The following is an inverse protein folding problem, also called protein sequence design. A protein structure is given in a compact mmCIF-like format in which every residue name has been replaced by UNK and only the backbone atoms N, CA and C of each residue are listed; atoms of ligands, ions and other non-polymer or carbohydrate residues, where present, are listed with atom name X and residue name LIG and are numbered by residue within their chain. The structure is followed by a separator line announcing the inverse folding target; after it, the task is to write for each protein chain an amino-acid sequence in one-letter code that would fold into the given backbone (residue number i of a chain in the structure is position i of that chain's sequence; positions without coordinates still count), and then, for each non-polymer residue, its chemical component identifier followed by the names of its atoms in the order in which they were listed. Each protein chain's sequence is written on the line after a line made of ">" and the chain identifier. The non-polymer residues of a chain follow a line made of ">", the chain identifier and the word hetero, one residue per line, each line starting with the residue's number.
data_IF_520569941118
#
_entry.id   IF_520569941118
#
_cell.length_a   1.000
_cell.length_b   1.000
_cell.length_c   1.000
_cell.angle_alpha   90.00
_cell.angle_beta   90.00
_cell.angle_gamma   90.00
#
_symmetry.space_group_name_H-M   'P 1'
#
loop_
_entity.id
_entity.type
_entity.pdbx_description
1 polymer ?
#
# COMPACT_ATOMS: atom_id res chain seq x y z
N UNK A 1 46.53 57.18 -30.61
CA UNK A 1 46.61 56.19 -29.61
C UNK A 1 46.19 56.10 -28.36
N UNK A 2 46.41 57.58 -27.93
CA UNK A 2 45.55 58.01 -26.52
C UNK A 2 43.87 57.54 -26.37
N UNK A 3 43.03 57.90 -27.47
CA UNK A 3 41.78 57.63 -27.97
C UNK A 3 41.20 56.16 -28.16
N UNK A 4 42.28 55.00 -28.26
CA UNK A 4 41.96 53.99 -29.00
C UNK A 4 42.23 53.23 -27.55
N UNK A 5 42.66 53.45 -26.76
CA UNK A 5 43.42 52.75 -25.03
C UNK A 5 42.15 53.15 -24.48
N UNK A 6 41.31 54.30 -24.63
CA UNK A 6 40.23 55.10 -23.95
C UNK A 6 39.18 54.21 -24.70
N UNK A 7 38.69 53.97 -25.98
CA UNK A 7 37.87 52.66 -26.69
C UNK A 7 38.06 51.25 -25.82
N UNK A 8 39.02 50.60 -25.53
CA UNK A 8 39.34 49.65 -25.49
C UNK A 8 39.37 49.18 -23.91
N UNK A 9 39.69 50.01 -23.35
CA UNK A 9 39.16 50.61 -21.44
C UNK A 9 37.72 49.97 -21.71
N UNK A 10 36.48 50.87 -22.37
CA UNK A 10 34.93 50.73 -21.70
C UNK A 10 34.77 49.65 -22.73
N UNK A 11 35.42 49.47 -23.82
CA UNK A 11 34.65 47.67 -24.39
C UNK A 11 35.22 46.58 -22.91
N UNK A 12 36.42 46.64 -22.46
CA UNK A 12 37.16 45.34 -21.17
C UNK A 12 35.63 45.63 -19.91
N UNK A 13 35.45 47.07 -19.94
CA UNK A 13 34.40 47.41 -18.74
C UNK A 13 33.22 47.08 -18.73
N UNK A 14 32.61 46.70 -20.01
CA UNK A 14 31.52 46.15 -20.37
C UNK A 14 31.13 44.99 -20.54
N UNK A 15 32.07 44.23 -20.69
CA UNK A 15 32.22 42.89 -20.76
C UNK A 15 32.95 42.41 -19.43
N UNK A 16 32.92 43.24 -18.25
CA UNK A 16 33.28 42.77 -17.00
C UNK A 16 31.95 42.45 -16.27
N UNK A 17 30.48 43.24 -16.49
CA UNK A 17 29.31 43.25 -16.03
C UNK A 17 28.53 42.27 -16.71
N UNK A 18 29.03 40.79 -16.93
CA UNK A 18 28.40 39.82 -17.67
C UNK A 18 28.19 38.35 -16.14
N UNK A 19 28.09 38.91 -15.35
CA UNK A 19 28.30 38.30 -14.05
C UNK A 19 26.82 37.43 -14.05
N UNK A 20 26.42 36.39 -14.96
CA UNK A 20 25.36 35.52 -14.82
C UNK A 20 25.43 34.42 -13.96
N UNK A 21 24.58 34.94 -12.60
CA UNK A 21 24.44 33.56 -11.43
C UNK A 21 25.28 34.17 -10.55
N UNK A 22 24.02 35.32 -9.73
CA UNK A 22 23.94 35.34 -8.73
C UNK A 22 24.04 33.89 -7.89
N UNK A 23 25.02 33.26 -6.44
CA UNK A 23 24.30 32.09 -5.90
C UNK A 23 23.56 32.12 -5.27
N UNK A 24 22.16 32.23 -5.72
CA UNK A 24 21.13 32.19 -4.94
C UNK A 24 19.96 30.64 -5.41
N UNK A 25 20.02 30.59 -4.82
CA UNK A 25 19.08 29.08 -4.66
C UNK A 25 17.85 29.60 -5.68
N UNK A 26 17.90 29.38 -6.83
CA UNK A 26 17.00 29.58 -7.58
C UNK A 26 15.49 28.42 -7.49
N UNK A 27 16.28 27.39 -6.77
CA UNK A 27 15.26 25.77 -6.84
C UNK A 27 15.44 25.06 -8.26
N UNK A 28 15.16 23.99 -7.90
CA UNK A 28 15.29 23.25 -8.66
C UNK A 28 14.07 23.28 -10.29
N UNK A 29 14.64 23.43 -11.28
CA UNK A 29 14.11 23.86 -12.20
C UNK A 29 13.50 22.92 -13.15
N UNK A 30 12.45 22.76 -13.98
CA UNK A 30 11.65 22.25 -14.89
C UNK A 30 11.11 20.61 -14.00
N UNK A 31 10.18 21.21 -12.84
CA UNK A 31 9.58 20.24 -12.08
C UNK A 31 8.34 19.93 -12.82
N UNK A 32 7.79 19.04 -13.46
CA UNK A 32 6.58 18.32 -13.52
C UNK A 32 5.02 19.34 -13.18
N UNK A 33 4.47 19.90 -13.85
CA UNK A 33 3.19 20.45 -13.64
C UNK A 33 2.17 19.69 -12.62
N UNK A 34 2.54 19.51 -11.81
CA UNK A 34 0.91 18.87 -11.12
C UNK A 34 0.23 19.16 -11.25
N UNK A 35 -0.63 18.18 -11.76
CA UNK A 35 -2.23 18.18 -12.32
C UNK A 35 -2.63 16.95 -11.08
N UNK A 36 -3.57 17.39 -10.56
CA UNK A 36 -3.88 16.43 -9.47
C UNK A 36 -5.73 16.33 -10.29
N UNK A 37 -5.10 14.57 -10.76
CA UNK A 37 -6.72 14.41 -11.65
C UNK A 37 -6.85 13.29 -10.49
N UNK A 38 -8.42 13.37 -10.44
CA UNK A 38 -9.13 12.31 -9.58
C UNK A 38 -9.11 10.74 -10.11
N UNK A 39 -8.33 10.23 -9.01
CA UNK A 39 -8.12 8.97 -8.79
C UNK A 39 -9.24 7.65 -9.49
N UNK A 40 -9.23 6.56 -10.30
CA UNK A 40 -10.20 6.18 -10.55
C UNK A 40 -11.49 5.61 -9.44
N UNK A 41 -12.62 5.46 -9.40
CA UNK A 41 -13.39 4.84 -8.66
C UNK A 41 -13.49 5.90 -7.27
N UNK A 42 -12.98 7.07 -6.82
CA UNK A 42 -12.60 8.04 -5.88
C UNK A 42 -13.72 8.92 -6.50
N UNK A 43 -13.54 9.42 -5.11
CA UNK A 43 -14.44 11.28 -5.29
C UNK A 43 -13.79 12.15 -4.23
N UNK A 44 -13.47 13.24 -4.98
CA UNK A 44 -12.90 14.70 -4.11
C UNK A 44 -14.14 15.08 -3.19
N UNK A 45 -12.77 14.75 -1.74
CA UNK A 45 -14.31 15.78 -0.79
C UNK A 45 -13.41 16.74 -0.11
N UNK A 46 -14.01 17.95 -0.35
CA UNK A 46 -13.64 19.16 0.08
C UNK A 46 -13.08 19.45 1.24
N UNK A 47 -12.25 20.29 1.83
CA UNK A 47 -12.11 20.16 2.96
C UNK A 47 -13.23 21.02 4.04
N UNK A 48 -13.46 20.77 4.63
CA UNK A 48 -14.99 21.77 5.55
C UNK A 48 -14.50 21.52 7.07
N UNK A 49 -15.99 21.76 7.91
CA UNK A 49 -15.98 21.31 8.91
C UNK A 49 -17.66 20.61 8.94
N UNK A 50 -17.62 19.96 9.53
CA UNK A 50 -19.27 19.21 9.91
C UNK A 50 -19.27 18.87 11.49
N UNK A 51 -20.45 19.25 11.76
CA UNK A 51 -21.17 18.45 13.43
C UNK A 51 -21.10 16.98 13.08
N UNK A 52 -20.15 16.03 13.98
CA UNK A 52 -20.48 14.96 14.46
C UNK A 52 -21.41 14.81 15.70
N UNK A 53 -22.55 13.52 15.22
CA UNK A 53 -23.43 13.22 16.12
C UNK A 53 -24.75 13.51 15.55
N UNK A 54 -25.66 13.13 16.23
CA UNK A 54 -27.09 12.69 17.26
C UNK A 54 -27.56 14.22 16.85
N UNK A 55 -28.13 15.03 15.92
CA UNK A 55 -28.70 16.50 15.33
C UNK A 55 -30.14 15.96 15.79
N UNK A 56 -30.85 15.16 16.39
CA UNK A 56 -32.04 14.84 16.95
C UNK A 56 -32.06 13.99 18.15
N UNK A 57 -32.98 14.44 18.65
CA UNK A 57 -33.10 13.97 20.60
C UNK A 57 -34.62 13.24 20.92
N UNK A 58 -34.47 12.54 20.01
CA UNK A 58 -35.74 11.63 20.13
C UNK A 58 -35.97 10.20 21.38
N UNK A 59 -35.28 10.43 22.65
CA UNK A 59 -34.91 9.41 23.78
C UNK A 59 -34.83 10.41 24.77
N UNK A 60 -35.82 11.35 26.16
CA UNK A 60 -35.22 11.71 27.09
C UNK A 60 -34.87 10.49 27.83
N UNK A 61 -33.31 10.29 28.51
CA UNK A 61 -32.69 10.04 29.52
C UNK A 61 -31.83 8.73 28.63
N UNK A 62 -31.08 9.55 27.12
CA UNK A 62 -30.04 8.57 26.33
C UNK A 62 -28.84 9.69 26.14
N UNK A 63 -28.37 10.16 27.41
CA UNK A 63 -27.60 11.52 27.55
C UNK A 63 -26.15 10.97 27.60
N UNK A 64 -25.91 10.00 26.18
CA UNK A 64 -24.75 9.24 26.01
C UNK A 64 -23.69 10.29 24.17
N UNK A 65 -24.56 10.51 23.91
CA UNK A 65 -23.72 11.62 22.61
C UNK A 65 -23.69 12.97 22.60
N UNK A 66 -22.15 13.67 22.76
CA UNK A 66 -22.43 14.90 22.50
C UNK A 66 -22.23 15.03 20.94
N UNK A 67 -22.65 16.08 20.32
CA UNK A 67 -22.46 16.45 18.99
C UNK A 67 -20.80 17.35 18.93
N UNK A 68 -19.93 17.10 18.13
CA UNK A 68 -18.66 17.34 18.35
C UNK A 68 -18.60 18.38 16.79
N UNK A 69 -18.18 19.40 16.56
CA UNK A 69 -17.29 19.61 15.12
C UNK A 69 -16.20 19.28 15.25
N UNK A 70 -16.16 18.74 13.95
CA UNK A 70 -14.51 18.05 13.47
C UNK A 70 -14.40 19.13 12.07
N UNK A 71 -13.52 19.13 12.09
CA UNK A 71 -12.58 19.85 10.71
C UNK A 71 -11.74 18.59 10.29
N UNK A 72 -12.04 18.52 8.80
CA UNK A 72 -11.44 17.44 8.16
C UNK A 72 -10.88 18.29 6.68
N UNK A 73 -9.62 18.36 6.48
CA UNK A 73 -9.16 18.43 4.79
C UNK A 73 -9.27 18.25 4.60
N UNK A 74 -9.39 18.20 3.24
CA UNK A 74 -9.56 17.51 1.71
C UNK A 74 -9.24 15.95 1.56
N UNK A 75 -9.38 15.10 1.12
CA UNK A 75 -9.34 13.99 0.86
C UNK A 75 -10.33 13.44 -0.38
N UNK A 76 -9.75 11.67 -0.54
CA UNK A 76 -10.59 11.40 -1.87
C UNK A 76 -11.09 9.95 -0.61
N UNK A 77 -12.49 9.86 -1.11
CA UNK A 77 -13.52 9.07 -0.59
C UNK A 77 -13.70 8.27 -1.87
N UNK A 78 -13.84 6.69 -1.69
CA UNK A 78 -14.17 5.71 -2.65
C UNK A 78 -15.13 5.77 -3.24
N UNK A 79 -15.68 5.79 -4.20
CA UNK A 79 -17.41 6.37 -4.55
C UNK A 79 -18.23 5.15 -4.01
N UNK A 80 -17.69 3.82 -4.39
CA UNK A 80 -18.33 2.79 -3.55
C UNK A 80 -18.09 2.05 -2.82
N UNK A 81 -18.21 1.21 -2.11
CA UNK A 81 -17.99 -0.36 -1.34
C UNK A 81 -17.00 -1.09 -2.18
N UNK A 82 -16.01 -1.47 -1.45
CA UNK A 82 -15.30 -2.75 -2.07
C UNK A 82 -16.02 -3.42 -2.66
N UNK A 83 -15.85 -4.07 -3.71
CA UNK A 83 -16.98 -5.21 -4.50
C UNK A 83 -16.05 -6.28 -3.90
N UNK A 84 -17.17 -7.63 -3.94
CA UNK A 84 -16.58 -9.03 -3.86
C UNK A 84 -15.18 -9.13 -5.04
N UNK A 85 -15.66 -8.65 -6.57
CA UNK A 85 -14.60 -8.91 -7.29
C UNK A 85 -13.75 -8.27 -7.09
N UNK A 86 -13.44 -6.60 -6.77
CA UNK A 86 -11.92 -6.22 -6.64
C UNK A 86 -11.52 -6.89 -5.14
N UNK A 87 -11.85 -7.24 -4.58
CA UNK A 87 -11.33 -8.24 -3.27
C UNK A 87 -10.60 -9.53 -3.53
N UNK A 88 -11.64 -10.02 -4.58
CA UNK A 88 -10.48 -11.45 -5.10
C UNK A 88 -9.53 -11.00 -5.94
N UNK A 89 -9.39 -10.14 -6.71
CA UNK A 89 -8.47 -9.24 -7.69
C UNK A 89 -7.00 -9.39 -6.40
N UNK A 90 -7.42 -8.66 -5.54
CA UNK A 90 -6.29 -8.46 -4.29
C UNK A 90 -6.11 -9.54 -3.37
N UNK A 91 -6.69 -10.47 -3.05
CA UNK A 91 -6.51 -11.85 -2.91
C UNK A 91 -5.62 -12.65 -4.02
N UNK A 92 -6.10 -12.55 -5.52
CA UNK A 92 -5.19 -13.16 -6.50
C UNK A 92 -3.71 -12.43 -6.22
N UNK A 93 -3.88 -11.39 -6.10
CA UNK A 93 -2.45 -10.54 -6.11
C UNK A 93 -1.35 -11.17 -4.87
N UNK A 94 -2.24 -11.12 -3.96
CA UNK A 94 -1.47 -11.67 -2.73
C UNK A 94 -1.30 -13.39 -2.43
N UNK A 95 -1.81 -14.23 -3.17
CA UNK A 95 -1.88 -14.83 -3.51
C UNK A 95 -0.73 -15.61 -4.15
N UNK A 96 -0.34 -14.60 -5.87
CA UNK A 96 0.51 -14.59 -6.51
C UNK A 96 1.75 -14.35 -5.76
N UNK A 97 1.33 -13.24 -5.03
CA UNK A 97 3.08 -12.45 -4.51
C UNK A 97 3.87 -13.71 -3.11
N UNK A 98 3.04 -14.27 -2.83
CA UNK A 98 3.37 -15.64 -1.66
C UNK A 98 4.05 -16.78 -2.72
N UNK A 99 3.22 -16.72 -3.56
CA UNK A 99 3.81 -17.91 -4.63
C UNK A 99 5.17 -17.75 -5.22
N UNK A 100 5.32 -16.42 -5.48
CA UNK A 100 6.91 -15.63 -5.99
C UNK A 100 7.96 -16.05 -4.67
N UNK A 101 7.23 -15.62 -4.01
CA UNK A 101 8.12 -15.97 -2.64
C UNK A 101 8.87 -17.15 -2.26
N UNK A 102 7.67 -18.16 -2.26
CA UNK A 102 7.71 -19.16 -1.75
C UNK A 102 8.89 -20.14 -2.77
N UNK A 103 8.54 -19.78 -4.65
CA UNK A 103 9.27 -20.67 -5.62
C UNK A 103 10.77 -20.10 -5.22
N UNK A 104 10.84 -19.06 -5.25
CA UNK A 104 11.82 -17.95 -4.98
C UNK A 104 13.03 -18.45 -4.15
N UNK A 105 12.21 -18.62 -2.89
CA UNK A 105 13.06 -19.40 -1.89
C UNK A 105 13.49 -20.71 -1.98
N UNK A 106 12.59 -21.64 -2.74
CA UNK A 106 12.76 -23.34 -3.07
C UNK A 106 14.13 -22.73 -4.34
N UNK A 107 14.44 -21.94 -4.83
CA UNK A 107 15.51 -21.82 -5.63
C UNK A 107 14.98 -21.60 -6.94
N UNK A 108 13.73 -21.79 -7.68
CA UNK A 108 13.41 -20.87 -8.98
C UNK A 108 13.41 -20.07 -9.54
N UNK A 109 14.52 -20.11 -10.72
CA UNK A 109 15.07 -18.99 -10.75
C UNK A 109 14.20 -17.86 -11.53
N UNK A 110 14.26 -16.48 -11.27
CA UNK A 110 13.53 -15.59 -11.94
C UNK A 110 11.99 -15.14 -11.07
N UNK A 111 12.01 -15.44 -10.18
CA UNK A 111 10.81 -14.94 -9.36
C UNK A 111 11.35 -14.02 -8.44
N UNK A 112 12.37 -13.84 -8.07
CA UNK A 112 13.04 -13.23 -6.69
C UNK A 112 13.91 -12.05 -7.65
N UNK A 113 14.28 -11.12 -7.80
CA UNK A 113 15.10 -10.34 -7.83
C UNK A 113 16.14 -9.99 -6.60
N UNK A 114 16.81 -10.48 -6.51
CA UNK A 114 18.47 -10.36 -5.52
C UNK A 114 19.36 -9.56 -5.48
N UNK A 115 19.54 -9.09 -6.52
CA UNK A 115 20.48 -7.67 -7.15
C UNK A 115 19.39 -5.90 -7.26
N UNK A 116 20.54 -5.33 -6.59
CA UNK A 116 20.14 -3.94 -7.79
C UNK A 116 20.30 -3.68 -8.87
N UNK A 117 19.79 -2.45 -10.12
CA UNK A 117 20.66 -2.23 -11.14
C UNK A 117 22.68 -1.64 -10.92
N UNK A 118 22.89 -1.78 -10.08
CA UNK A 118 24.00 -1.14 -9.24
C UNK A 118 25.12 -2.58 -9.04
N UNK A 119 24.28 -3.76 -8.97
CA UNK A 119 25.04 -5.29 -8.60
C UNK A 119 25.00 -5.13 -6.92
N UNK A 120 24.26 -4.43 -6.18
CA UNK A 120 23.90 -4.61 -4.99
C UNK A 120 23.03 -5.33 -4.15
N UNK A 121 23.42 -6.25 -3.54
CA UNK A 121 22.15 -7.34 -2.73
C UNK A 121 21.16 -6.76 -2.12
N UNK A 122 19.98 -6.87 -2.62
CA UNK A 122 19.12 -6.88 -1.89
C UNK A 122 18.38 -7.94 -0.58
N UNK A 123 18.27 -7.05 0.83
CA UNK A 123 18.04 -7.72 1.51
C UNK A 123 16.70 -6.99 2.39
N UNK A 124 15.57 -7.75 2.46
CA UNK A 124 14.96 -9.08 1.60
C UNK A 124 14.96 -8.58 0.20
N UNK A 125 15.20 -9.64 -1.14
CA UNK A 125 15.05 -9.73 -2.00
C UNK A 125 13.43 -9.20 -2.44
N UNK A 126 12.98 -8.55 -3.90
CA UNK A 126 12.12 -8.19 -4.52
C UNK A 126 11.20 -9.28 -5.58
N UNK A 127 10.26 -8.71 -5.39
CA UNK A 127 9.37 -9.98 -6.15
C UNK A 127 9.47 -9.64 -7.28
N UNK A 128 9.54 -10.75 -8.61
CA UNK A 128 10.36 -10.55 -9.81
C UNK A 128 8.61 -10.32 -10.48
N UNK A 129 7.31 -9.47 -10.66
CA UNK A 129 6.47 -9.53 -11.15
C UNK A 129 6.66 -10.08 -12.96
N UNK A 130 7.53 -9.53 -13.60
CA UNK A 130 7.38 -10.29 -15.53
C UNK A 130 7.65 -11.29 -15.15
N UNK A 131 7.88 -12.02 -14.87
CA UNK A 131 7.77 -13.64 -14.44
C UNK A 131 6.71 -14.02 -14.51
N UNK A 132 6.06 -14.96 -14.81
CA UNK A 132 4.55 -15.54 -14.53
C UNK A 132 5.12 -17.42 -14.08
N UNK A 133 4.07 -17.48 -13.35
CA UNK A 133 3.82 -18.76 -12.62
C UNK A 133 3.30 -19.13 -13.23
N UNK A 134 4.44 -20.99 -13.55
CA UNK A 134 3.34 -21.71 -14.27
C UNK A 134 2.62 -22.84 -13.26
N UNK A 135 1.68 -22.83 -13.12
CA UNK A 135 0.87 -23.86 -12.33
C UNK A 135 0.68 -24.67 -12.19
N UNK A 136 1.00 -25.50 -14.12
CA UNK A 136 0.78 -26.69 -14.28
C UNK A 136 2.39 -27.41 -14.09
N UNK A 137 3.14 -26.47 -13.93
CA UNK A 137 4.86 -27.23 -13.82
C UNK A 137 4.81 -28.41 -12.75
N UNK A 138 5.32 -29.14 -12.65
CA UNK A 138 5.18 -30.56 -11.62
C UNK A 138 5.97 -29.98 -10.38
N UNK A 139 7.06 -29.56 -10.87
CA UNK A 139 8.65 -29.10 -9.93
C UNK A 139 7.35 -27.74 -8.94
N UNK A 140 7.15 -26.91 -9.70
CA UNK A 140 6.41 -25.49 -8.75
C UNK A 140 5.28 -26.21 -8.31
N UNK A 141 4.40 -27.29 -8.92
CA UNK A 141 3.17 -27.92 -8.31
C UNK A 141 3.70 -28.25 -7.08
N UNK A 142 4.88 -29.41 -6.97
CA UNK A 142 4.94 -29.96 -5.57
C UNK A 142 5.75 -28.75 -4.37
N UNK A 143 6.28 -28.04 -4.75
CA UNK A 143 6.49 -26.44 -4.22
C UNK A 143 5.55 -26.14 -3.44
N UNK A 144 4.30 -26.08 -3.90
CA UNK A 144 3.47 -25.10 -4.12
C UNK A 144 2.09 -25.98 -2.82
N UNK A 145 2.31 -27.37 -3.10
CA UNK A 145 1.44 -28.06 -2.50
C UNK A 145 1.99 -28.19 -1.10
N UNK A 146 3.42 -28.25 -0.84
CA UNK A 146 3.66 -28.45 0.66
C UNK A 146 3.28 -26.75 1.32
N UNK A 147 3.43 -25.67 0.62
CA UNK A 147 3.58 -24.38 1.63
C UNK A 147 2.27 -23.72 1.58
N UNK A 148 1.15 -24.08 0.07
CA UNK A 148 0.11 -23.35 0.59
C UNK A 148 -1.21 -23.67 0.57
N UNK A 149 -1.11 -25.01 0.17
CA UNK A 149 -1.94 -25.91 0.15
C UNK A 149 -3.09 -26.31 1.43
N UNK A 150 -3.69 -26.94 1.73
CA UNK A 150 -4.60 -28.12 2.77
C UNK A 150 -3.82 -29.12 2.49
N UNK A 151 -3.14 -29.73 3.92
CA UNK A 151 -2.90 -31.21 3.98
C UNK A 151 -3.87 -32.31 3.63
N UNK A 152 -3.63 -33.23 3.06
CA UNK A 152 -4.73 -34.32 2.74
C UNK A 152 -5.65 -34.42 3.53
N UNK A 153 -5.32 -34.37 4.88
CA UNK A 153 -6.36 -34.87 5.80
C UNK A 153 -7.42 -33.81 6.28
N UNK A 154 -7.03 -32.56 5.82
CA UNK A 154 -8.13 -31.41 6.06
C UNK A 154 -8.81 -31.19 4.98
N UNK A 155 -8.59 -31.43 3.80
CA UNK A 155 -9.03 -31.83 2.33
C UNK A 155 -10.58 -32.20 2.06
N UNK A 156 -11.58 -31.29 2.08
CA UNK A 156 -13.24 -31.46 2.04
C UNK A 156 -13.12 -32.65 0.46
N UNK A 157 -14.18 -34.00 0.78
CA UNK A 157 -13.78 -34.55 -0.40
C UNK A 157 -12.46 -34.65 -1.53
N UNK A 158 -11.25 -34.39 -0.91
CA UNK A 158 -10.18 -34.65 -1.77
C UNK A 158 -9.83 -33.66 -2.42
N UNK A 159 -10.62 -32.61 -2.75
CA UNK A 159 -9.93 -31.43 -3.36
C UNK A 159 -8.85 -30.53 -2.91
N UNK A 160 -8.41 -29.94 -3.66
CA UNK A 160 -7.26 -29.28 -3.64
C UNK A 160 -7.71 -27.49 -3.15
N UNK A 161 -7.13 -27.42 -2.22
CA UNK A 161 -8.14 -26.03 -1.43
C UNK A 161 -6.71 -25.54 -0.71
N UNK A 162 -6.58 -24.31 -0.87
CA UNK A 162 -5.69 -23.37 -0.37
C UNK A 162 -5.80 -23.04 0.72
N UNK A 163 -4.83 -22.96 1.94
CA UNK A 163 -4.58 -23.01 3.20
C UNK A 163 -4.78 -21.34 3.00
N UNK A 164 -6.30 -20.58 4.07
CA UNK A 164 -6.69 -19.58 4.29
C UNK A 164 -5.97 -19.02 5.57
N UNK A 165 -5.32 -19.78 6.07
CA UNK A 165 -4.43 -19.06 7.67
C UNK A 165 -3.49 -18.89 6.44
N UNK A 166 -2.75 -18.99 5.28
CA UNK A 166 -1.10 -18.67 5.21
C UNK A 166 -1.55 -17.34 4.13
N UNK A 167 -2.57 -16.85 4.20
CA UNK A 167 -2.81 -15.54 3.43
C UNK A 167 -2.73 -13.86 4.75
N UNK A 168 -1.46 -14.01 4.74
CA UNK A 168 -1.05 -13.06 5.40
C UNK A 168 -0.40 -11.81 4.94
N UNK A 169 -0.98 -10.50 4.79
CA UNK A 169 -0.58 -9.98 4.74
C UNK A 169 0.42 -9.03 5.43
N UNK A 170 1.42 -8.49 4.97
CA UNK A 170 2.94 -8.00 6.44
C UNK A 170 2.88 -6.51 5.55
N UNK A 171 3.22 -5.40 6.27
CA UNK A 171 3.42 -4.55 5.79
C UNK A 171 3.87 -3.56 7.12
N UNK A 172 4.80 -2.83 6.84
CA UNK A 172 5.66 -1.76 7.18
C UNK A 172 5.34 -0.50 7.75
N UNK A 173 4.59 -0.06 9.27
CA UNK A 173 4.18 1.54 9.56
C UNK A 173 5.59 1.75 9.85
N UNK A 174 5.36 3.28 9.82
CA UNK A 174 6.65 4.57 10.50
C UNK A 174 5.71 5.12 11.69
N UNK A 175 6.53 4.69 12.87
CA UNK A 175 6.05 5.55 13.66
C UNK A 175 6.42 7.35 13.94
N UNK A 176 5.55 7.91 12.92
CA UNK A 176 6.40 9.30 12.74
C UNK A 176 5.91 10.65 14.10
N UNK A 177 5.69 9.71 15.11
CA UNK A 177 5.61 10.26 16.25
C UNK A 177 6.85 10.35 17.30
N UNK A 178 6.87 8.66 17.16
CA UNK A 178 8.34 8.64 17.31
C UNK A 178 9.22 9.29 17.26
N UNK A 179 9.61 9.18 16.15
CA UNK A 179 10.30 9.74 15.20
C UNK A 179 11.06 11.14 14.60
N UNK A 180 9.60 11.76 15.28
CA UNK A 180 9.84 13.42 16.05
C UNK A 180 10.74 14.01 17.12
N UNK A 181 10.62 12.59 17.96
CA UNK A 181 11.01 13.27 19.26
C UNK A 181 12.70 13.42 18.83
N UNK A 182 13.00 14.85 19.17
CA UNK A 182 14.50 15.20 19.07
C UNK A 182 15.50 14.84 19.66
N UNK A 183 14.88 14.14 21.28
CA UNK A 183 15.91 12.88 22.05
C UNK A 183 16.60 11.81 21.47
N UNK A 184 15.54 11.41 20.46
CA UNK A 184 15.34 9.57 20.04
C UNK A 184 16.47 10.09 18.54
N UNK A 185 16.76 10.79 18.25
CA UNK A 185 17.38 11.32 16.91
C UNK A 185 18.94 12.39 16.94
N UNK A 186 19.15 12.92 17.52
CA UNK A 186 19.96 13.86 18.08
C UNK A 186 20.69 13.26 19.01
N UNK A 187 22.02 13.69 18.80
CA UNK A 187 23.32 13.32 19.66
C UNK A 187 23.83 12.11 19.34
N UNK A 188 23.78 10.91 20.52
CA UNK A 188 24.19 9.76 20.21
C UNK A 188 22.68 8.46 20.40
N UNK A 189 21.82 9.27 20.06
CA UNK A 189 20.51 8.51 20.02
C UNK A 189 20.53 7.36 18.92
N UNK A 190 20.40 6.19 18.82
CA UNK A 190 20.12 5.24 18.21
C UNK A 190 19.12 5.06 16.53
N UNK A 191 17.90 6.16 16.89
CA UNK A 191 17.45 6.77 15.61
C UNK A 191 18.23 7.86 14.74
N UNK A 192 19.45 8.38 15.00
CA UNK A 192 20.09 8.79 14.22
C UNK A 192 21.15 8.25 13.07
N UNK A 193 21.37 6.89 13.66
CA UNK A 193 21.89 6.05 12.53
C UNK A 193 21.22 5.13 12.00
N UNK A 194 19.94 4.35 12.71
CA UNK A 194 18.91 3.68 12.43
C UNK A 194 17.56 4.10 12.41
N UNK A 195 16.96 4.24 11.13
CA UNK A 195 15.79 4.37 11.22
C UNK A 195 14.38 2.88 11.51
N UNK A 196 15.12 1.73 11.21
CA UNK A 196 14.84 0.36 11.56
C UNK A 196 14.07 0.83 13.34
N UNK A 197 14.07 1.69 14.09
CA UNK A 197 13.97 1.59 15.42
C UNK A 197 12.18 1.98 15.71
N UNK A 198 11.70 3.36 14.10
CA UNK A 198 10.99 3.54 14.13
C UNK A 198 9.96 2.33 13.34
N UNK A 199 10.13 1.85 12.87
CA UNK A 199 9.33 0.95 12.04
C UNK A 199 8.56 -0.61 12.86
N UNK A 200 7.69 -0.53 12.37
CA UNK A 200 6.84 -1.92 13.04
C UNK A 200 6.46 -2.39 11.59
N UNK A 201 6.16 -4.13 12.13
CA UNK A 201 5.81 -4.45 11.15
C UNK A 201 4.34 -5.39 11.56
N UNK A 202 3.21 -4.60 10.70
CA UNK A 202 1.70 -5.46 11.28
C UNK A 202 1.69 -6.45 9.99
N UNK A 203 1.00 -8.11 10.84
CA UNK A 203 0.53 -8.66 9.95
C UNK A 203 -1.13 -8.95 10.15
N UNK A 204 -1.61 -9.17 8.71
CA UNK A 204 -3.04 -8.85 8.48
C UNK A 204 -3.33 -10.28 8.12
N UNK A 205 -4.49 -11.30 8.61
CA UNK A 205 -4.92 -12.50 7.69
C UNK A 205 -5.95 -11.03 6.81
N UNK A 206 -6.05 -11.90 5.08
CA UNK A 206 -6.60 -10.78 4.63
C UNK A 206 -8.09 -11.98 3.81
N UNK A 207 -7.56 -13.02 4.25
CA UNK A 207 -8.81 -14.18 3.30
C UNK A 207 -9.87 -13.78 4.65
N UNK A 208 -11.43 -13.51 3.34
CA UNK A 208 -12.53 -13.16 4.03
C UNK A 208 -13.07 -14.40 5.06
N UNK A 209 -13.79 -13.97 6.42
CA UNK A 209 -14.38 -14.84 6.66
C UNK A 209 -15.50 -15.08 5.92
N UNK A 210 -15.76 -16.89 5.41
CA UNK A 210 -16.94 -17.50 4.87
C UNK A 210 -17.82 -17.64 5.74
N UNK A 211 -17.62 -18.06 6.65
CA UNK A 211 -18.50 -18.46 7.50
C UNK A 211 -19.15 -17.41 8.66
N UNK A 212 -19.31 -16.41 8.44
CA UNK A 212 -20.04 -14.85 9.10
C UNK A 212 -21.41 -15.03 8.54
N UNK A 213 -21.92 -15.61 7.25
CA UNK A 213 -23.11 -15.57 7.25
C UNK A 213 -24.40 -17.06 7.47
N UNK A 214 -23.35 -17.64 8.59
CA UNK A 214 -23.85 -18.88 9.41
C UNK A 214 -23.60 -18.67 10.89
N UNK A 215 -22.68 -18.07 11.13
CA UNK A 215 -22.36 -17.61 12.13
C UNK A 215 -23.50 -16.16 12.90
N UNK A 216 -23.73 -15.25 12.36
CA UNK A 216 -24.14 -14.22 12.52
C UNK A 216 -25.99 -14.14 12.78
N UNK A 217 -26.03 -15.14 11.58
CA UNK A 217 -27.33 -15.74 11.12
C UNK A 217 -28.15 -16.94 11.80
N UNK A 218 -28.04 -17.76 12.67
CA UNK A 218 -28.65 -19.00 13.39
C UNK A 218 -29.55 -19.36 12.67
N UNK A 219 -31.03 -18.35 12.22
CA UNK A 219 -31.79 -19.24 11.80
C UNK A 219 -32.43 -18.82 10.65
N UNK A 220 -31.43 -18.91 9.55
CA UNK A 220 -31.76 -18.50 8.28
C UNK A 220 -30.96 -19.49 7.16
N UNK A 221 -31.87 -20.07 6.26
CA UNK A 221 -30.85 -21.16 5.50
C UNK A 221 -29.89 -20.28 4.50
N UNK A 222 -28.80 -20.24 5.24
CA UNK A 222 -27.38 -19.25 4.86
C UNK A 222 -26.02 -20.43 4.60
N UNK A 223 -26.39 -21.85 4.68
CA UNK A 223 -25.60 -22.53 3.65
C UNK A 223 -24.92 -22.59 2.24
N UNK A 224 -25.82 -22.01 1.37
CA UNK A 224 -25.73 -21.34 -0.12
C UNK A 224 -24.81 -20.29 -0.10
N UNK A 225 -24.96 -19.32 0.77
CA UNK A 225 -24.06 -18.06 1.21
C UNK A 225 -22.97 -18.60 1.47
N UNK A 226 -22.82 -19.23 2.53
CA UNK A 226 -21.51 -19.63 2.78
C UNK A 226 -20.15 -20.13 1.93
N UNK A 227 -21.09 -21.07 1.48
CA UNK A 227 -20.24 -21.98 0.27
C UNK A 227 -19.77 -21.53 -0.86
N UNK A 228 -20.67 -20.00 -1.39
CA UNK A 228 -20.69 -19.92 -2.52
C UNK A 228 -20.15 -18.05 -2.70
N UNK A 229 -20.45 -17.17 -1.63
CA UNK A 229 -20.27 -15.63 -1.27
C UNK A 229 -18.85 -15.29 -2.05
N UNK A 230 -18.13 -15.93 -1.54
CA UNK A 230 -16.45 -15.34 -1.81
C UNK A 230 -15.91 -16.13 -3.24
N UNK A 231 -16.73 -17.22 -4.05
CA UNK A 231 -16.42 -17.73 -4.42
C UNK A 231 -16.63 -18.13 -6.14
N UNK A 232 -18.12 -17.92 -5.94
CA UNK A 232 -18.97 -17.81 -7.32
C UNK A 232 -19.40 -16.44 -8.03
N UNK A 233 -19.04 -16.53 -9.29
CA UNK A 233 -19.14 -15.27 -10.26
C UNK A 233 -20.42 -14.66 -10.39
N UNK A 234 -21.55 -14.83 -9.32
CA UNK A 234 -22.81 -14.08 -9.57
C UNK A 234 -22.59 -13.26 -8.43
N UNK A 235 -21.71 -13.36 -7.36
CA UNK A 235 -21.22 -12.77 -5.87
C UNK A 235 -20.06 -12.04 -6.46
N UNK A 236 -20.41 -10.67 -7.00
CA UNK A 236 -18.95 -9.77 -7.38
C UNK A 236 -19.61 -8.84 -7.34
N UNK A 237 -20.69 -8.23 -6.43
CA UNK A 237 -21.31 -6.39 -6.38
C UNK A 237 -21.01 -6.09 -5.04
N UNK A 238 -21.49 -7.09 -3.93
CA UNK A 238 -21.44 -7.17 -3.12
C UNK A 238 -20.47 -7.59 -1.79
N UNK A 239 -19.66 -6.64 -1.19
CA UNK A 239 -18.97 -7.11 0.01
C UNK A 239 -19.78 -7.02 1.38
N UNK A 240 -19.84 -7.80 2.09
CA UNK A 240 -19.84 -7.61 3.91
C UNK A 240 -18.73 -7.64 4.24
N UNK A 241 -17.95 -6.78 5.35
CA UNK A 241 -16.89 -6.80 6.27
C UNK A 241 -17.91 -6.94 7.85
#
# INVERSE_FOLDING_TARGET
>A
MKKIILLSSIVALLSACGGSGNGELIGVQNRAIWNPTDPYGMVFIPQGSFNMGPSDQDVPFANVSQAKTVSVGAFYMDETEITNNEYRQFTSWVRDSLAHIILGEAGIEGHLIEEDKFGNFLDPARINWSTRINWDDQEVREILEEEMYLPEHERLNSRREFDTRKYIYKYQVLDISAAAVKSKREGDATGKRDRSEFLSTVELNIFPDTLTWTHDYSYSFNDPYTKSYFFHNNNTRYNRF
#
